data_IF_944980976356
#
_entry.id   IF_944980976356
#
_cell.length_a   1.000
_cell.length_b   1.000
_cell.length_c   1.000
_cell.angle_alpha   90.00
_cell.angle_beta   90.00
_cell.angle_gamma   90.00
#
_symmetry.space_group_name_H-M   'P 1'
#
loop_
_entity.id
_entity.type
_entity.pdbx_description
1 polymer ?
#
# COMPACT_ATOMS: atom_id res chain seq x y z
N UNK A 1 70.86 3.35 45.87
CA UNK A 1 69.98 2.21 45.09
C UNK A 1 68.34 2.52 45.40
N UNK A 2 67.81 3.15 44.59
CA UNK A 2 66.63 2.49 43.38
C UNK A 2 65.57 3.38 43.40
N UNK A 3 65.80 4.67 43.21
CA UNK A 3 64.82 5.24 42.23
C UNK A 3 63.38 4.83 41.70
N UNK A 4 62.08 4.31 42.30
CA UNK A 4 61.23 3.53 41.34
C UNK A 4 60.12 4.97 40.66
N UNK A 5 60.44 5.37 39.41
CA UNK A 5 59.25 5.98 38.26
C UNK A 5 58.10 4.99 37.93
N UNK A 6 57.08 5.33 38.60
CA UNK A 6 56.01 4.87 38.67
C UNK A 6 55.08 6.08 37.09
N UNK A 7 55.91 5.37 36.10
CA UNK A 7 54.65 5.06 34.53
C UNK A 7 53.14 5.29 34.50
N UNK A 8 52.80 6.07 34.87
CA UNK A 8 51.29 6.04 34.40
C UNK A 8 51.14 6.34 33.43
N UNK A 9 50.59 5.35 32.47
CA UNK A 9 50.11 4.55 30.94
C UNK A 9 48.33 4.87 31.46
N UNK A 10 48.47 6.30 30.96
CA UNK A 10 47.30 7.19 30.19
C UNK A 10 46.27 6.16 29.71
N UNK A 11 45.86 5.08 29.74
CA UNK A 11 44.83 4.28 28.93
C UNK A 11 43.88 5.49 28.72
N UNK A 12 43.41 5.93 27.53
CA UNK A 12 42.53 6.68 26.53
C UNK A 12 41.66 6.10 26.21
N UNK A 13 40.77 5.78 26.06
CA UNK A 13 39.49 4.77 25.87
C UNK A 13 39.29 5.35 24.47
N UNK A 14 39.85 4.73 23.37
CA UNK A 14 39.45 3.85 22.24
C UNK A 14 38.13 4.09 21.62
N UNK A 15 36.96 5.21 22.30
CA UNK A 15 35.99 4.69 21.52
C UNK A 15 35.97 4.88 20.10
N UNK A 16 36.01 3.29 19.30
CA UNK A 16 35.80 2.92 18.28
C UNK A 16 34.50 3.45 17.49
N UNK A 17 34.19 5.09 17.70
CA UNK A 17 32.89 5.84 16.35
C UNK A 17 32.86 4.39 15.24
N UNK A 18 32.13 3.35 15.54
CA UNK A 18 31.58 2.30 14.63
C UNK A 18 30.88 3.25 13.23
N UNK A 19 32.50 3.61 12.49
CA UNK A 19 32.57 4.06 11.02
C UNK A 19 31.17 3.77 10.08
N UNK A 20 29.96 4.88 10.17
CA UNK A 20 28.96 4.36 9.35
C UNK A 20 29.03 3.24 8.54
N UNK A 21 28.84 2.45 8.43
CA UNK A 21 28.92 1.51 6.58
C UNK A 21 28.00 2.47 5.59
N UNK A 22 29.56 2.20 4.56
CA UNK A 22 28.65 3.05 3.14
C UNK A 22 27.89 2.53 2.68
N UNK A 23 27.02 2.98 2.66
CA UNK A 23 25.42 2.54 1.26
C UNK A 23 26.24 1.58 0.39
N UNK A 24 25.55 0.41 -0.29
CA UNK A 24 26.75 0.17 -1.55
C UNK A 24 25.94 0.72 -2.88
N UNK A 25 26.94 0.62 -3.64
CA UNK A 25 26.78 1.69 -4.72
C UNK A 25 25.92 1.18 -5.75
N UNK A 26 25.27 1.98 -6.27
CA UNK A 26 23.97 1.51 -7.80
C UNK A 26 24.44 0.27 -8.30
N UNK A 27 25.78 0.89 -8.40
CA UNK A 27 26.23 -0.83 -9.84
C UNK A 27 25.75 -2.28 -9.05
N UNK A 28 25.33 -2.06 -7.68
CA UNK A 28 25.46 -3.43 -7.02
C UNK A 28 23.92 -3.50 -7.27
N UNK A 29 23.03 -2.74 -7.83
CA UNK A 29 21.56 -3.33 -7.81
C UNK A 29 21.46 -3.74 -9.58
N UNK A 30 20.59 -4.68 -9.64
CA UNK A 30 20.07 -5.26 -10.68
C UNK A 30 19.26 -4.19 -11.03
N UNK A 31 18.15 -3.83 -10.44
CA UNK A 31 16.55 -3.45 -10.77
C UNK A 31 15.95 -5.13 -10.74
N UNK A 32 14.79 -4.49 -11.37
CA UNK A 32 13.87 -5.67 -10.92
C UNK A 32 13.67 -6.71 -12.33
N UNK A 33 13.88 -5.53 -14.10
CA UNK A 33 13.52 -6.37 -14.93
C UNK A 33 14.71 -7.58 -14.80
N UNK A 34 16.20 -7.27 -13.93
CA UNK A 34 16.86 -8.15 -13.97
C UNK A 34 17.05 -9.61 -13.62
N UNK A 35 15.78 -9.47 -12.35
CA UNK A 35 15.25 -10.79 -11.93
C UNK A 35 14.20 -11.93 -12.30
N UNK A 36 13.68 -11.11 -13.85
CA UNK A 36 12.39 -11.74 -14.23
C UNK A 36 13.42 -13.02 -14.94
N UNK A 37 14.31 -12.67 -15.55
CA UNK A 37 14.62 -14.14 -16.30
C UNK A 37 14.81 -15.58 -15.01
N UNK A 38 15.00 -15.61 -13.97
CA UNK A 38 15.67 -16.50 -13.29
C UNK A 38 13.82 -16.82 -12.28
N UNK A 39 13.26 -15.60 -12.02
CA UNK A 39 12.11 -15.64 -11.08
C UNK A 39 11.29 -14.56 -11.73
N UNK A 40 10.98 -15.58 -12.88
CA UNK A 40 9.48 -14.79 -13.60
C UNK A 40 8.19 -14.78 -13.03
N UNK A 41 8.09 -16.11 -11.99
CA UNK A 41 6.67 -16.15 -11.13
C UNK A 41 6.75 -14.84 -10.11
N UNK A 42 7.38 -14.54 -9.46
CA UNK A 42 7.52 -13.70 -8.75
C UNK A 42 7.50 -12.52 -9.53
N UNK A 43 8.51 -12.38 -10.26
CA UNK A 43 8.29 -10.94 -11.31
C UNK A 43 6.63 -10.30 -12.06
N UNK A 44 6.23 -11.72 -12.57
CA UNK A 44 4.54 -11.39 -13.05
C UNK A 44 3.71 -11.16 -11.64
N UNK A 45 4.24 -11.84 -10.46
CA UNK A 45 3.19 -11.06 -8.65
C UNK A 45 3.39 -10.03 -9.01
N UNK A 46 4.48 -9.41 -8.40
CA UNK A 46 5.17 -8.17 -8.02
C UNK A 46 4.58 -6.98 -9.03
N UNK A 47 4.71 -7.38 -10.15
CA UNK A 47 4.44 -6.07 -11.36
C UNK A 47 2.90 -5.85 -10.47
N UNK A 48 1.99 -6.80 -10.62
CA UNK A 48 0.62 -6.24 -10.61
C UNK A 48 0.51 -5.78 -9.21
N UNK A 49 1.48 -5.41 -8.45
CA UNK A 49 0.73 -5.10 -6.83
C UNK A 49 1.18 -3.55 -6.92
N UNK A 50 0.63 -3.28 -5.97
CA UNK A 50 0.55 -1.41 -5.73
C UNK A 50 2.31 -1.19 -5.34
N UNK A 51 2.55 -1.98 -4.73
CA UNK A 51 4.34 -1.93 -4.67
C UNK A 51 5.35 -1.44 -5.97
N UNK A 52 4.56 -2.07 -6.71
CA UNK A 52 4.76 -2.17 -8.53
C UNK A 52 4.86 -0.46 -9.03
N UNK A 53 3.55 -0.10 -8.81
CA UNK A 53 3.17 0.95 -9.08
C UNK A 53 2.72 2.12 -8.11
N UNK A 54 3.81 1.97 -7.21
CA UNK A 54 3.55 2.82 -5.98
C UNK A 54 3.72 4.74 -6.76
N UNK A 55 4.46 4.76 -7.84
CA UNK A 55 5.08 6.27 -8.54
C UNK A 55 4.67 5.74 -9.78
N UNK A 56 3.78 6.58 -10.62
CA UNK A 56 3.73 6.77 -12.09
C UNK A 56 4.08 7.71 -12.80
N UNK A 57 4.89 7.66 -14.20
CA UNK A 57 5.88 8.44 -14.90
C UNK A 57 3.96 9.08 -15.45
N UNK A 58 3.69 10.20 -15.12
CA UNK A 58 2.46 10.26 -15.95
C UNK A 58 2.37 11.01 -17.52
N UNK A 59 3.95 11.61 -17.39
CA UNK A 59 4.15 12.06 -18.92
C UNK A 59 3.92 11.15 -19.98
N UNK A 60 5.05 9.47 -19.11
CA UNK A 60 4.87 9.10 -20.43
C UNK A 60 3.63 8.12 -20.40
N UNK A 61 2.53 8.11 -19.52
CA UNK A 61 1.52 7.43 -19.46
C UNK A 61 0.15 8.46 -18.80
N UNK A 62 -0.61 8.88 -19.60
CA UNK A 62 -1.60 9.55 -18.71
C UNK A 62 -2.44 9.11 -18.04
N UNK A 63 -2.57 8.01 -18.66
CA UNK A 63 -4.12 7.02 -17.94
C UNK A 63 -3.49 6.74 -16.57
N UNK A 64 -2.74 6.69 -16.57
CA UNK A 64 -2.43 6.69 -14.75
C UNK A 64 -3.17 7.78 -13.59
N UNK A 65 -3.03 8.28 -14.53
CA UNK A 65 -4.11 9.68 -13.45
C UNK A 65 -5.52 9.01 -13.46
N UNK A 66 -5.59 8.90 -12.05
CA UNK A 66 -7.50 8.02 -11.87
C UNK A 66 -8.24 9.36 -11.57
N UNK A 67 -7.57 10.87 -11.12
CA UNK A 67 -8.43 12.08 -10.49
C UNK A 67 -9.38 12.46 -11.73
N UNK A 68 -10.83 12.57 -11.39
CA UNK A 68 -11.51 13.28 -12.52
C UNK A 68 -11.53 14.20 -12.61
N UNK A 69 -10.80 15.50 -13.68
CA UNK A 69 -10.97 16.82 -13.40
C UNK A 69 -11.60 17.28 -14.26
N UNK A 70 -12.44 16.55 -14.47
CA UNK A 70 -14.36 17.50 -15.03
C UNK A 70 -14.48 18.06 -13.90
N UNK A 71 -14.40 18.08 -12.20
CA UNK A 71 -15.32 18.85 -11.35
C UNK A 71 -13.76 19.74 -11.21
N UNK A 72 -15.03 20.73 -10.23
CA UNK A 72 -14.66 22.00 -9.96
C UNK A 72 -13.44 22.25 -8.95
N UNK A 73 -12.81 23.30 -8.69
CA UNK A 73 -12.34 23.77 -7.33
C UNK A 73 -10.53 22.61 -7.40
N UNK A 74 -9.94 22.52 -8.38
CA UNK A 74 -9.16 21.18 -8.14
C UNK A 74 -7.66 22.44 -7.55
N UNK A 75 -7.87 23.27 -8.43
CA UNK A 75 -6.55 24.03 -7.78
C UNK A 75 -5.43 23.80 -8.78
N UNK A 76 -5.24 22.85 -9.67
CA UNK A 76 -4.07 22.66 -10.70
C UNK A 76 -4.63 21.66 -11.78
N UNK A 77 -3.58 21.96 -12.89
CA UNK A 77 -3.87 21.15 -14.04
C UNK A 77 -3.42 20.16 -14.59
N UNK A 78 -4.67 18.92 -14.92
CA UNK A 78 -3.86 17.63 -15.47
C UNK A 78 -2.72 17.58 -16.54
N UNK A 79 -2.11 18.67 -16.94
CA UNK A 79 -0.98 18.34 -18.01
C UNK A 79 0.19 19.20 -16.53
N UNK A 80 -0.01 19.78 -15.51
CA UNK A 80 1.03 20.15 -14.69
C UNK A 80 1.46 18.59 -13.92
N UNK A 81 0.82 17.68 -14.19
CA UNK A 81 1.55 16.50 -13.37
C UNK A 81 2.37 15.49 -14.10
N UNK A 82 3.08 15.43 -13.18
CA UNK A 82 4.17 14.72 -13.85
C UNK A 82 4.65 13.69 -13.32
N UNK A 83 3.69 13.11 -12.22
CA UNK A 83 4.02 11.79 -11.23
C UNK A 83 2.94 11.54 -10.26
N UNK A 84 2.68 10.43 -10.55
CA UNK A 84 1.53 9.92 -9.89
C UNK A 84 1.82 9.39 -8.44
N UNK A 85 1.74 9.06 -7.17
CA UNK A 85 1.56 8.17 -6.38
C UNK A 85 0.70 7.93 -5.34
N UNK A 86 0.63 6.30 -5.54
CA UNK A 86 -0.27 5.50 -4.73
C UNK A 86 -1.53 5.35 -5.86
N UNK A 87 -2.12 4.16 -5.58
CA UNK A 87 -3.23 3.89 -6.83
C UNK A 87 -3.85 2.80 -5.76
N UNK A 88 -4.10 2.98 -4.83
CA UNK A 88 -5.00 1.65 -3.95
C UNK A 88 -6.16 2.81 -3.14
N UNK A 89 -5.67 3.79 -2.20
CA UNK A 89 -7.07 4.64 -1.76
C UNK A 89 -6.95 6.08 -2.23
N UNK A 90 -5.66 6.36 -1.89
CA UNK A 90 -5.89 7.72 -2.08
C UNK A 90 -4.61 7.43 -3.44
N UNK A 91 -5.25 8.88 -4.48
CA UNK A 91 -3.77 9.11 -5.26
C UNK A 91 -3.10 10.48 -5.23
N UNK A 92 -1.86 10.26 -5.29
CA UNK A 92 -1.46 11.62 -4.89
C UNK A 92 -0.74 12.56 -6.27
N UNK A 93 -0.34 13.43 -6.92
CA UNK A 93 0.00 14.56 -7.95
C UNK A 93 1.19 15.27 -7.53
N UNK A 94 2.29 15.14 -8.43
CA UNK A 94 3.72 15.51 -8.46
C UNK A 94 3.95 16.62 -9.70
N UNK A 95 4.25 17.86 -8.97
CA UNK A 95 4.72 18.51 -9.83
C UNK A 95 5.79 18.72 -10.31
N UNK A 96 6.59 19.03 -11.39
CA UNK A 96 7.93 19.14 -10.91
C UNK A 96 8.39 20.95 -11.17
N UNK A 97 8.98 21.44 -10.14
CA UNK A 97 9.08 23.00 -9.52
C UNK A 97 10.90 22.97 -9.29
N UNK A 98 11.82 23.68 -10.58
CA UNK A 98 13.21 24.37 -10.53
C UNK A 98 13.77 22.17 -10.59
N UNK A 99 14.44 22.19 -9.48
CA UNK A 99 15.22 20.95 -9.47
C UNK A 99 14.60 19.75 -9.02
N UNK A 100 13.18 19.74 -7.90
CA UNK A 100 12.31 18.74 -7.58
C UNK A 100 10.82 18.64 -7.72
N UNK A 101 10.44 17.96 -7.20
CA UNK A 101 9.21 17.53 -7.15
C UNK A 101 8.26 18.07 -6.22
N UNK A 102 7.28 18.23 -6.12
CA UNK A 102 6.13 18.77 -4.87
C UNK A 102 5.34 17.86 -5.13
N UNK A 103 4.45 17.51 -4.25
CA UNK A 103 3.29 17.17 -3.92
C UNK A 103 2.12 18.14 -3.73
N UNK A 104 1.06 18.13 -4.95
CA UNK A 104 0.36 18.92 -5.33
C UNK A 104 -0.90 18.67 -4.28
N UNK A 105 -1.46 20.01 -3.91
CA UNK A 105 -2.11 19.84 -2.46
C UNK A 105 -3.06 19.28 -2.69
N UNK A 106 -3.77 18.56 -3.36
CA UNK A 106 -5.35 17.72 -3.36
C UNK A 106 -4.82 16.19 -3.88
N UNK A 107 -5.72 15.32 -3.34
CA UNK A 107 -5.47 13.89 -3.47
C UNK A 107 -6.69 13.59 -3.85
N UNK A 108 -6.61 12.88 -4.45
CA UNK A 108 -7.94 11.82 -5.47
C UNK A 108 -8.36 10.40 -4.10
N UNK A 109 -9.46 10.51 -3.66
CA UNK A 109 -9.53 9.76 -2.77
C UNK A 109 -10.60 8.63 -4.06
N UNK A 110 -9.86 7.31 -4.16
CA UNK A 110 -10.14 6.50 -5.00
C UNK A 110 -11.63 6.17 -4.58
N UNK A 111 -11.74 5.49 -3.39
CA UNK A 111 -13.02 4.92 -2.73
C UNK A 111 -14.31 5.95 -3.35
N UNK A 112 -13.95 7.27 -2.75
CA UNK A 112 -15.14 7.73 -2.48
C UNK A 112 -14.62 8.86 -3.94
N UNK A 113 -14.54 8.83 -4.74
CA UNK A 113 -14.04 9.78 -6.48
C UNK A 113 -14.36 10.92 -5.60
N UNK A 114 -13.58 11.48 -5.28
CA UNK A 114 -13.35 12.96 -4.78
C UNK A 114 -12.01 13.65 -4.20
N UNK A 115 -12.30 14.54 -4.64
CA UNK A 115 -11.06 15.47 -4.30
C UNK A 115 -10.75 15.92 -3.14
N UNK A 116 -9.78 15.59 -2.39
CA UNK A 116 -9.16 15.87 -1.28
C UNK A 116 -8.14 17.04 -0.81
N UNK A 117 -8.59 17.39 0.22
CA UNK A 117 -7.62 18.08 0.65
C UNK A 117 -6.43 17.44 0.98
N UNK A 118 -5.08 17.58 1.02
CA UNK A 118 -4.15 17.08 1.32
C UNK A 118 -2.97 18.02 1.98
N UNK A 119 -2.48 19.00 1.40
CA UNK A 119 -1.73 19.85 1.99
C UNK A 119 -0.91 21.20 1.38
N UNK A 120 -2.61 22.22 1.79
CA UNK A 120 -2.94 23.13 1.12
C UNK A 120 -1.89 24.56 1.10
N UNK A 121 -1.78 24.20 2.85
CA UNK A 121 -0.73 25.92 2.82
C UNK A 121 0.68 25.49 2.73
N UNK A 122 1.37 24.51 2.65
CA UNK A 122 2.89 24.23 3.01
C UNK A 122 3.29 22.83 1.60
N UNK A 123 2.72 22.81 0.78
CA UNK A 123 3.39 21.96 0.04
C UNK A 123 4.18 21.73 -0.75
N UNK A 124 4.58 23.82 -1.04
CA UNK A 124 5.93 23.59 -1.95
C UNK A 124 7.31 23.68 -0.48
N UNK A 125 7.10 23.34 0.45
CA UNK A 125 8.38 23.54 1.37
C UNK A 125 8.43 21.93 1.99
N UNK A 126 7.88 21.03 1.22
CA UNK A 126 8.38 19.77 1.35
C UNK A 126 8.50 19.10 0.00
N UNK A 127 9.67 19.08 -0.34
CA UNK A 127 10.12 18.94 -1.55
C UNK A 127 10.56 17.53 -1.86
N UNK A 128 10.25 16.69 -2.93
CA UNK A 128 9.88 15.07 -2.60
C UNK A 128 11.46 14.45 -2.40
N UNK A 129 11.99 15.42 -2.22
CA UNK A 129 14.02 14.62 -2.62
C UNK A 129 14.43 14.36 -0.70
N UNK A 130 13.19 14.89 -0.06
CA UNK A 130 13.70 14.94 1.20
C UNK A 130 12.68 14.63 2.23
N UNK A 131 11.31 14.46 1.62
CA UNK A 131 10.38 13.75 2.30
C UNK A 131 9.83 12.66 1.80
N UNK A 132 9.93 12.36 0.16
CA UNK A 132 9.53 11.12 0.29
C UNK A 132 10.11 10.36 -0.71
N UNK A 133 10.88 10.62 -1.61
CA UNK A 133 11.70 9.81 -2.10
C UNK A 133 12.03 8.36 -2.03
N UNK A 134 12.77 8.73 -0.80
CA UNK A 134 13.26 7.72 -0.09
C UNK A 134 12.48 6.17 0.28
N UNK A 135 11.36 6.34 0.22
CA UNK A 135 10.35 5.15 0.11
C UNK A 135 10.00 5.28 -1.03
N UNK A 136 9.77 6.06 -2.39
CA UNK A 136 9.13 5.66 -3.35
C UNK A 136 10.23 5.36 -4.49
N UNK A 137 11.31 5.24 -4.29
CA UNK A 137 12.28 4.69 -5.34
C UNK A 137 12.93 3.04 -4.58
N UNK A 138 13.84 2.68 -5.74
CA UNK A 138 14.45 1.40 -5.11
C UNK A 138 15.63 2.01 -4.86
N UNK A 139 16.44 2.35 -3.63
CA UNK A 139 17.83 2.79 -3.95
C UNK A 139 18.03 4.39 -4.05
N UNK A 140 17.84 4.90 -3.19
CA UNK A 140 18.42 6.09 -3.29
C UNK A 140 19.60 6.86 -2.84
N UNK A 141 20.30 7.77 -3.78
CA UNK A 141 21.36 8.22 -3.03
C UNK A 141 21.05 9.82 -2.60
N UNK A 142 21.31 9.97 -1.37
CA UNK A 142 21.25 11.30 -0.96
C UNK A 142 22.23 12.49 -1.28
N UNK A 143 23.49 11.59 -1.65
CA UNK A 143 24.23 12.45 -2.20
C UNK A 143 24.27 13.61 -3.40
N UNK A 144 23.63 12.89 -4.33
CA UNK A 144 23.42 13.38 -5.68
C UNK A 144 22.57 13.11 -6.01
N UNK A 145 21.17 12.49 -5.49
CA UNK A 145 19.85 11.89 -5.74
C UNK A 145 19.45 10.83 -6.94
N UNK A 146 20.37 10.87 -6.96
CA UNK A 146 20.27 9.11 -8.44
C UNK A 146 19.57 7.72 -7.55
N UNK A 147 18.85 7.44 -8.11
CA UNK A 147 18.32 6.03 -7.63
C UNK A 147 18.38 5.18 -9.14
N UNK A 148 17.76 3.61 -8.32
CA UNK A 148 17.60 2.41 -9.26
C UNK A 148 17.03 2.44 -9.90
N UNK A 149 15.63 2.46 -9.66
CA UNK A 149 14.43 2.74 -10.08
C UNK A 149 13.18 3.19 -9.21
N UNK A 150 12.00 4.33 -10.23
CA UNK A 150 11.34 5.22 -9.49
C UNK A 150 10.26 4.17 -9.51
N UNK A 151 10.15 3.09 -8.91
CA UNK A 151 9.04 2.13 -8.08
C UNK A 151 9.71 1.30 -6.70
N UNK A 152 8.51 0.89 -5.96
CA UNK A 152 9.41 -0.11 -4.86
C UNK A 152 9.50 -1.45 -5.87
N UNK A 153 11.10 -1.57 -6.01
CA UNK A 153 11.46 -2.83 -6.43
C UNK A 153 12.23 -3.81 -6.01
N UNK A 154 12.14 -5.12 -6.42
CA UNK A 154 12.45 -6.40 -5.88
C UNK A 154 13.82 -5.84 -4.44
N UNK A 155 14.62 -4.94 -4.97
CA UNK A 155 15.86 -4.77 -4.37
C UNK A 155 15.50 -3.87 -3.20
N UNK A 156 14.50 -3.49 -3.05
CA UNK A 156 13.77 -2.30 -2.04
C UNK A 156 14.08 -3.57 -0.57
N UNK A 157 13.75 -4.70 -1.00
CA UNK A 157 13.12 -5.73 0.48
C UNK A 157 14.63 -6.83 0.38
N UNK A 158 14.95 -7.13 -1.01
CA UNK A 158 15.91 -7.69 -1.01
C UNK A 158 17.47 -7.61 -1.30
N UNK A 159 17.66 -5.85 -0.83
CA UNK A 159 19.16 -5.03 -0.89
C UNK A 159 19.78 -5.64 -2.49
N UNK A 160 20.88 -5.62 -2.77
CA UNK A 160 21.59 -5.34 -3.84
C UNK A 160 22.15 -6.85 -4.61
N UNK A 161 21.28 -7.06 -5.31
CA UNK A 161 21.48 -8.58 -5.66
C UNK A 161 22.37 -8.62 -7.01
N UNK A 162 23.22 -8.34 -7.39
CA UNK A 162 23.93 -8.07 -8.67
C UNK A 162 24.92 -9.28 -8.45
N UNK A 163 25.76 -9.20 -7.41
CA UNK A 163 26.16 -10.03 -7.42
C UNK A 163 25.70 -11.56 -7.41
N UNK A 164 24.54 -11.92 -6.46
CA UNK A 164 23.74 -12.94 -6.74
C UNK A 164 23.25 -13.30 -8.42
N UNK A 165 22.92 -12.59 -9.11
CA UNK A 165 22.51 -12.77 -10.05
C UNK A 165 23.69 -13.54 -11.19
N UNK A 166 25.06 -12.65 -11.30
CA UNK A 166 26.04 -12.89 -11.46
C UNK A 166 26.79 -14.08 -11.38
N UNK A 167 26.29 -14.38 -10.03
CA UNK A 167 26.99 -16.10 -9.90
C UNK A 167 26.12 -17.44 -10.21
N UNK A 168 24.98 -16.86 -10.63
CA UNK A 168 23.85 -17.60 -11.08
C UNK A 168 23.30 -18.03 -9.44
N UNK A 169 23.30 -17.46 -9.12
CA UNK A 169 22.79 -17.64 -7.47
C UNK A 169 23.51 -18.18 -6.71
N UNK A 170 24.73 -18.71 -6.58
CA UNK A 170 25.48 -19.05 -5.87
C UNK A 170 25.77 -18.17 -4.73
N UNK A 171 26.00 -16.75 -4.81
CA UNK A 171 26.26 -15.85 -3.81
C UNK A 171 25.05 -15.23 -3.26
N UNK A 172 24.60 -15.28 -2.15
CA UNK A 172 23.35 -15.04 -1.39
C UNK A 172 22.81 -13.73 -1.58
N UNK A 173 21.48 -13.55 -1.44
CA UNK A 173 20.51 -12.62 -1.68
C UNK A 173 19.93 -12.40 -0.55
N UNK A 174 19.57 -11.17 -0.01
CA UNK A 174 19.03 -10.96 0.88
C UNK A 174 17.48 -11.98 0.94
N UNK A 175 17.26 -12.37 1.68
CA UNK A 175 15.71 -13.60 1.70
C UNK A 175 15.33 -13.37 3.22
N UNK A 176 13.78 -12.60 3.17
CA UNK A 176 13.57 -12.00 3.81
C UNK A 176 12.89 -12.79 4.75
N UNK A 177 12.49 -14.02 3.85
CA UNK A 177 11.98 -15.46 5.15
C UNK A 177 13.05 -15.54 5.80
N UNK A 178 14.11 -15.56 6.07
CA UNK A 178 15.46 -15.96 6.36
C UNK A 178 15.86 -15.37 7.39
N UNK A 179 15.40 -13.99 6.92
CA UNK A 179 15.60 -12.84 8.11
C UNK A 179 15.08 -13.10 9.44
N UNK A 180 15.27 -13.12 11.03
CA UNK A 180 14.69 -12.83 11.87
C UNK A 180 13.31 -12.26 12.10
N UNK A 181 12.26 -12.49 12.39
CA UNK A 181 10.81 -11.74 12.74
C UNK A 181 10.86 -10.59 12.74
N UNK A 182 11.89 -9.84 13.20
CA UNK A 182 11.35 -8.54 13.76
C UNK A 182 12.61 -7.56 12.74
N UNK A 183 13.52 -8.33 12.28
CA UNK A 183 13.99 -7.79 10.98
C UNK A 183 13.24 -7.79 9.71
N UNK A 184 12.87 -8.89 9.42
CA UNK A 184 11.79 -8.70 8.10
C UNK A 184 10.97 -7.48 8.67
N UNK A 185 9.79 -7.32 9.77
CA UNK A 185 9.33 -6.45 10.06
C UNK A 185 10.02 -5.31 9.60
N UNK A 186 10.98 -4.85 10.07
CA UNK A 186 11.28 -4.02 9.55
C UNK A 186 12.21 -3.05 8.22
N UNK A 187 12.33 -4.28 7.74
CA UNK A 187 12.07 -3.92 6.07
C UNK A 187 10.71 -3.22 5.76
N UNK A 188 9.46 -3.85 5.90
CA UNK A 188 8.69 -2.67 5.73
C UNK A 188 8.36 -1.66 6.46
N UNK A 189 8.87 -1.54 7.81
CA UNK A 189 8.49 -0.42 8.95
C UNK A 189 9.59 0.61 8.22
N UNK A 190 10.40 0.31 7.48
CA UNK A 190 11.25 1.41 6.75
C UNK A 190 10.79 2.51 6.05
N UNK A 191 9.76 1.68 5.72
CA UNK A 191 8.54 3.09 4.69
C UNK A 191 7.25 3.23 5.27
N UNK A 192 6.46 2.53 6.13
CA UNK A 192 5.34 2.80 7.12
C UNK A 192 5.17 2.97 7.99
N UNK A 193 6.30 3.37 8.22
CA UNK A 193 6.62 4.51 9.96
C UNK A 193 6.70 5.56 9.78
N UNK A 194 6.20 7.19 9.73
CA UNK A 194 6.75 8.08 9.83
C UNK A 194 7.89 8.27 10.80
N UNK A 195 8.79 8.85 10.29
CA UNK A 195 10.00 9.53 11.26
C UNK A 195 11.10 10.25 10.37
N UNK A 196 12.31 9.92 11.05
CA UNK A 196 13.16 10.77 10.64
C UNK A 196 14.88 10.13 10.49
N UNK A 197 15.39 10.42 9.53
CA UNK A 197 16.87 9.84 9.51
C UNK A 197 17.49 10.60 10.67
N UNK A 198 18.95 10.03 10.88
CA UNK A 198 19.80 10.86 11.74
C UNK A 198 19.94 12.08 11.50
N UNK A 199 20.25 12.62 10.36
CA UNK A 199 20.63 14.00 10.54
C UNK A 199 19.13 15.25 10.99
N UNK A 200 18.46 14.31 10.16
CA UNK A 200 16.75 15.32 10.93
C UNK A 200 16.87 15.70 9.64
N UNK A 201 17.11 15.74 8.44
CA UNK A 201 16.79 16.34 7.53
C UNK A 201 16.25 15.38 6.45
N UNK A 202 16.35 13.88 6.30
CA UNK A 202 15.28 13.44 5.16
C UNK A 202 14.13 12.17 6.44
N UNK A 203 12.88 12.45 5.72
CA UNK A 203 11.60 11.69 6.37
C UNK A 203 11.87 10.79 6.23
N UNK A 204 12.75 10.11 5.80
CA UNK A 204 13.15 8.91 5.58
C UNK A 204 14.40 8.08 5.90
N UNK A 205 14.90 6.80 5.85
CA UNK A 205 15.75 6.46 6.64
C UNK A 205 17.21 6.13 5.72
N UNK A 206 17.90 7.40 5.75
CA UNK A 206 19.05 7.37 4.85
C UNK A 206 19.87 6.39 5.09
N UNK A 207 20.40 5.52 3.90
CA UNK A 207 21.43 4.40 4.54
C UNK A 207 20.99 3.29 4.69
N UNK A 208 19.96 2.87 5.42
CA UNK A 208 19.37 1.71 5.44
C UNK A 208 18.91 0.99 4.27
N UNK A 209 19.67 -0.25 3.82
CA UNK A 209 19.55 -1.18 3.29
C UNK A 209 18.66 -2.97 3.95
N UNK A 210 18.00 -3.61 3.20
CA UNK A 210 17.84 -4.60 3.99
C UNK A 210 18.78 -5.38 4.62
N UNK A 211 18.68 -5.98 5.73
CA UNK A 211 19.92 -6.79 6.30
C UNK A 211 20.68 -5.74 7.57
N UNK A 212 20.67 -4.40 7.01
CA UNK A 212 20.80 -3.44 8.60
C UNK A 212 20.04 -3.20 9.79
N UNK A 213 20.52 -2.99 10.93
CA UNK A 213 19.47 -2.46 12.34
C UNK A 213 18.73 -1.48 11.81
N UNK A 214 17.19 -1.40 11.06
CA UNK A 214 17.04 0.09 10.86
C UNK A 214 16.76 1.07 11.46
N UNK A 215 16.77 1.03 13.34
CA UNK A 215 16.60 1.32 14.44
C UNK A 215 17.97 2.39 14.60
N UNK A 216 18.88 2.08 13.62
CA UNK A 216 20.36 2.81 13.82
C UNK A 216 20.21 3.80 12.63
N UNK A 217 19.21 4.19 12.10
CA UNK A 217 19.30 4.68 10.66
C UNK A 217 17.85 5.51 11.03
N UNK A 218 17.25 5.20 11.89
CA UNK A 218 15.51 6.04 12.17
C UNK A 218 14.42 5.95 13.50
N UNK A 219 14.89 7.28 13.34
CA UNK A 219 13.78 7.54 14.41
C UNK A 219 12.58 8.00 14.15
N UNK A 220 11.47 6.91 14.95
CA UNK A 220 9.70 7.72 14.09
C UNK A 220 9.75 8.83 15.05
N UNK A 221 8.86 9.19 14.68
CA UNK A 221 7.79 10.44 15.19
C UNK A 221 7.47 10.23 16.09
N UNK A 222 6.84 8.97 16.42
CA UNK A 222 5.86 8.86 17.72
C UNK A 222 6.69 8.04 18.60
N UNK A 223 7.01 8.57 19.95
CA UNK A 223 7.66 7.60 20.90
C UNK A 223 7.12 7.87 22.25
N UNK A 224 7.46 6.68 22.92
CA UNK A 224 6.91 6.59 24.81
C UNK A 224 8.01 7.06 25.16
N UNK A 225 8.16 7.16 26.79
CA UNK A 225 8.66 7.40 27.62
C UNK A 225 9.55 6.50 27.54
N UNK A 226 11.14 6.29 27.79
CA UNK A 226 12.47 5.21 28.29
C UNK A 226 11.97 4.30 26.67
N UNK A 227 11.51 4.51 25.48
CA UNK A 227 11.33 3.49 24.73
C UNK A 227 12.16 3.43 23.54
N UNK A 228 12.76 2.29 23.59
CA UNK A 228 13.99 2.10 22.14
C UNK A 228 13.47 2.19 21.31
N UNK A 229 14.33 3.30 19.83
CA UNK A 229 14.17 3.44 18.73
C UNK A 229 13.17 2.02 17.97
N UNK A 230 13.73 0.66 18.37
CA UNK A 230 13.49 -0.29 18.14
C UNK A 230 12.08 -1.04 18.22
N UNK A 231 11.46 -0.63 19.18
CA UNK A 231 10.47 -0.67 19.94
C UNK A 231 9.15 0.20 19.35
N UNK A 232 10.03 1.25 19.01
CA UNK A 232 8.76 2.33 18.86
C UNK A 232 8.40 1.95 17.26
N UNK A 233 8.87 1.83 16.64
CA UNK A 233 9.10 1.60 15.17
C UNK A 233 8.61 0.13 14.97
N UNK A 234 8.40 -0.77 15.94
CA UNK A 234 7.50 -1.73 15.56
C UNK A 234 6.14 -2.10 16.01
N UNK A 235 6.08 -1.02 17.16
CA UNK A 235 4.40 -0.81 17.64
C UNK A 235 3.79 0.55 16.69
N UNK A 236 4.66 1.02 15.92
CA UNK A 236 4.06 2.15 15.04
C UNK A 236 3.54 1.28 13.82
N UNK A 237 4.49 0.43 13.53
CA UNK A 237 4.31 -0.64 12.02
C UNK A 237 3.19 -1.32 12.42
N UNK A 238 3.30 -2.54 13.49
CA UNK A 238 2.51 -3.08 13.83
C UNK A 238 0.79 -2.77 13.61
N UNK A 239 0.81 -0.98 14.79
CA UNK A 239 -0.64 -0.22 14.67
C UNK A 239 -1.32 0.13 13.62
N UNK A 240 -0.48 0.04 12.26
CA UNK A 240 -0.34 0.63 10.73
C UNK A 240 -0.79 -0.34 10.30
N UNK A 241 0.13 -1.76 10.39
CA UNK A 241 -0.60 -2.89 9.53
C UNK A 241 -2.04 -3.72 10.21
N UNK A 242 -2.34 -3.53 11.33
CA UNK A 242 -3.22 -3.97 11.87
C UNK A 242 -4.29 -3.32 11.52
N UNK A 243 -4.66 -1.63 11.39
CA UNK A 243 -5.08 -0.88 11.17
C UNK A 243 -5.42 -1.36 9.46
N UNK A 244 -4.48 -1.32 8.67
CA UNK A 244 -4.74 -1.70 7.29
C UNK A 244 -5.85 -3.14 7.32
N UNK A 245 -5.76 -3.70 8.86
CA UNK A 245 -6.42 -5.40 8.43
C UNK A 245 -7.76 -5.01 9.73
N UNK A 246 -8.10 -3.95 10.61
CA UNK A 246 -9.26 -3.75 11.42
C UNK A 246 -9.86 -2.51 11.18
N UNK A 247 -9.56 -2.21 10.73
CA UNK A 247 -10.95 -0.74 10.24
C UNK A 247 -11.79 -0.94 8.84
N UNK A 248 -12.15 -1.94 8.47
CA UNK A 248 -13.62 -2.51 7.75
C UNK A 248 -13.14 -3.56 6.64
N UNK A 249 -13.70 -5.36 7.14
CA UNK A 249 -14.05 -6.36 6.70
C UNK A 249 -13.77 -7.52 6.43
N UNK A 250 -13.04 -8.36 7.51
CA UNK A 250 -13.40 -9.49 7.56
C UNK A 250 -14.72 -10.20 7.34
N UNK A 251 -15.53 -9.79 7.54
CA UNK A 251 -17.20 -10.23 6.43
C UNK A 251 -17.36 -9.43 4.71
N UNK A 252 -16.37 -9.09 4.17
CA UNK A 252 -16.53 -8.33 3.09
C UNK A 252 -15.81 -8.63 2.01
N UNK A 253 -15.08 -10.29 2.23
CA UNK A 253 -14.39 -10.38 1.01
C UNK A 253 -15.13 -11.55 0.40
N UNK A 254 -16.41 -12.31 0.54
CA UNK A 254 -16.93 -12.98 -0.57
C UNK A 254 -16.81 -14.59 0.89
N UNK A 255 -17.14 -14.83 1.72
CA UNK A 255 -17.58 -16.12 2.17
C UNK A 255 -17.70 -15.96 3.55
N UNK A 256 -18.19 -15.81 4.08
CA UNK A 256 -19.22 -15.87 5.59
C UNK A 256 -18.78 -16.73 6.39
N UNK A 257 -17.89 -16.75 7.70
CA UNK A 257 -18.24 -17.70 8.54
C UNK A 257 -18.91 -16.91 10.27
N UNK A 258 -19.83 -17.11 10.76
CA UNK A 258 -19.87 -16.92 12.03
C UNK A 258 -19.05 -17.64 12.45
N UNK A 259 -17.75 -18.33 13.02
CA UNK A 259 -17.35 -19.12 13.99
C UNK A 259 -17.52 -18.68 15.28
N UNK A 260 -19.13 -17.86 15.91
CA UNK A 260 -18.79 -17.85 17.40
C UNK A 260 -20.23 -18.28 17.66
N UNK A 261 -20.52 -19.43 18.17
CA UNK A 261 -21.42 -21.04 18.27
C UNK A 261 -22.70 -20.13 19.40
N UNK A 262 -22.82 -18.56 19.27
CA UNK A 262 -23.62 -18.44 20.19
C UNK A 262 -24.45 -17.56 19.87
N UNK A 263 -24.14 -17.06 18.54
CA UNK A 263 -25.42 -16.12 17.67
C UNK A 263 -25.48 -16.25 15.98
N UNK A 264 -25.90 -17.87 15.53
CA UNK A 264 -25.46 -17.75 14.22
C UNK A 264 -27.34 -17.52 13.36
N UNK A 265 -26.84 -16.22 12.50
CA UNK A 265 -28.06 -16.18 11.99
C UNK A 265 -29.18 -16.99 11.56
N UNK A 266 -30.19 -17.30 11.66
CA UNK A 266 -31.02 -18.07 10.85
C UNK A 266 -31.36 -17.88 9.72
N UNK A 267 -30.35 -17.32 8.59
CA UNK A 267 -30.31 -17.73 7.45
C UNK A 267 -29.49 -17.01 6.54
N UNK A 268 -29.02 -16.77 5.33
CA UNK A 268 -28.19 -15.97 4.79
C UNK A 268 -28.51 -14.67 4.64
N UNK A 269 -29.98 -15.22 4.56
CA UNK A 269 -30.31 -13.42 4.45
C UNK A 269 -30.76 -12.50 5.83
N UNK A 270 -30.78 -13.39 6.75
CA UNK A 270 -31.15 -13.02 8.04
C UNK A 270 -29.78 -12.74 8.55
N UNK A 271 -28.53 -12.90 7.72
CA UNK A 271 -27.18 -12.87 8.53
C UNK A 271 -27.04 -11.30 7.80
N UNK A 272 -27.13 -11.03 6.41
CA UNK A 272 -27.61 -10.03 5.36
C UNK A 272 -28.28 -8.32 6.41
N UNK A 273 -29.21 -9.21 6.79
CA UNK A 273 -30.11 -8.06 7.49
C UNK A 273 -29.80 -7.68 8.72
N UNK A 274 -29.18 -8.31 9.36
CA UNK A 274 -28.48 -8.14 11.13
C UNK A 274 -27.65 -6.80 10.50
N UNK A 275 -27.19 -6.46 9.27
CA UNK A 275 -26.21 -5.19 9.67
C UNK A 275 -27.00 -4.17 8.43
N UNK A 276 -27.77 -4.50 7.52
CA UNK A 276 -28.52 -3.63 6.34
C UNK A 276 -29.95 -3.83 6.81
N UNK A 277 -29.95 -2.64 7.93
CA UNK A 277 -31.46 -2.72 8.28
C UNK A 277 -32.74 -1.99 7.07
N UNK A 278 -33.25 -2.86 6.51
CA UNK A 278 -34.06 -1.99 5.52
C UNK A 278 -35.92 -2.08 5.88
N UNK A 279 -35.77 -2.72 7.31
CA UNK A 279 -37.20 -2.78 7.20
C UNK A 279 -38.29 -2.96 6.62
N UNK A 280 -39.56 -1.73 6.31
CA UNK A 280 -40.73 -2.15 5.98
C UNK A 280 -39.89 -1.71 4.57
N UNK A 281 -38.73 -1.05 4.28
CA UNK A 281 -38.26 -0.88 2.58
C UNK A 281 -37.69 -1.95 1.89
N UNK A 282 -37.88 -2.98 2.68
CA UNK A 282 -37.14 -3.86 2.01
C UNK A 282 -37.77 -4.20 0.56
N UNK A 283 -38.87 -3.72 0.16
CA UNK A 283 -39.37 -4.19 -1.30
C UNK A 283 -39.36 -3.28 -2.24
N UNK A 284 -39.20 -2.06 -1.13
CA UNK A 284 -39.11 -0.50 -1.82
C UNK A 284 -37.68 -0.72 -2.65
N UNK A 285 -36.67 -1.34 -1.77
CA UNK A 285 -35.48 -1.69 -2.59
C UNK A 285 -35.25 -2.55 -3.86
N UNK A 286 -36.18 -3.40 -3.48
CA UNK A 286 -35.94 -4.41 -5.10
C UNK A 286 -36.85 -4.20 -5.86
N UNK A 287 -38.50 -3.47 -5.94
CA UNK A 287 -39.33 -2.89 -6.63
C UNK A 287 -40.04 -4.43 -6.42
N UNK A 288 -40.07 -5.87 -5.87
CA UNK A 288 -41.17 -6.48 -5.89
C UNK A 288 -42.12 -6.76 -5.08
N UNK A 289 -43.22 -7.25 -5.56
CA UNK A 289 -43.91 -7.48 -4.50
C UNK A 289 -44.03 -8.38 -3.04
N UNK A 290 -44.35 -8.19 -2.33
CA UNK A 290 -43.66 -9.05 -0.85
C UNK A 290 -44.22 -10.47 -1.21
N UNK A 291 -45.00 -11.26 -2.15
CA UNK A 291 -45.40 -12.74 -2.47
C UNK A 291 -44.53 -13.04 -3.22
N UNK A 292 -43.30 -12.24 -3.87
CA UNK A 292 -42.35 -12.58 -4.72
C UNK A 292 -41.07 -12.94 -3.88
N UNK A 293 -41.10 -13.01 -2.46
CA UNK A 293 -40.45 -13.90 -1.45
C UNK A 293 -38.80 -13.96 -2.35
N UNK A 294 -38.21 -12.49 -1.96
CA UNK A 294 -36.72 -12.40 -3.09
C UNK A 294 -35.71 -12.21 -1.83
N UNK A 295 -34.81 -12.91 -1.96
CA UNK A 295 -33.47 -13.06 -1.14
C UNK A 295 -32.27 -12.27 -1.66
N UNK A 296 -31.49 -11.49 -0.43
CA UNK A 296 -30.40 -10.61 -1.34
C UNK A 296 -29.75 -11.18 -2.10
N UNK A 297 -29.41 -12.73 -2.33
CA UNK A 297 -28.34 -13.41 -3.37
C UNK A 297 -29.25 -13.77 -4.60
N UNK A 298 -30.39 -13.32 -4.99
CA UNK A 298 -31.01 -13.55 -5.75
C UNK A 298 -30.86 -12.20 -6.98
N UNK A 299 -29.68 -11.35 -6.75
CA UNK A 299 -29.63 -10.55 -7.22
C UNK A 299 -28.55 -9.75 -7.05
N UNK A 300 -27.92 -10.27 -6.18
CA UNK A 300 -26.70 -9.60 -5.25
C UNK A 300 -25.45 -10.98 -5.67
N UNK A 301 -25.34 -11.09 -7.08
CA UNK A 301 -24.56 -12.41 -7.48
C UNK A 301 -22.71 -12.13 -7.27
N UNK A 302 -22.57 -13.71 -6.35
CA UNK A 302 -21.41 -13.11 -6.14
C UNK A 302 -20.08 -13.50 -7.25
N UNK A 303 -19.35 -12.73 -8.07
CA UNK A 303 -18.58 -13.04 -8.69
C UNK A 303 -17.55 -13.55 -8.45
N UNK A 304 -16.74 -15.02 -8.90
CA UNK A 304 -15.57 -14.72 -8.42
C UNK A 304 -14.11 -14.22 -9.11
N UNK A 305 -13.85 -13.15 -8.49
CA UNK A 305 -12.74 -12.58 -9.01
C UNK A 305 -11.40 -13.45 -8.92
N UNK A 306 -11.10 -14.36 -10.07
CA UNK A 306 -9.84 -14.92 -10.33
C UNK A 306 -8.79 -14.53 -9.68
N UNK A 307 -8.75 -14.24 -8.24
CA UNK A 307 -7.42 -14.20 -7.06
C UNK A 307 -6.80 -15.41 -7.47
N UNK A 308 -5.84 -15.58 -8.56
CA UNK A 308 -4.93 -16.44 -8.21
C UNK A 308 -5.07 -17.28 -7.17
N UNK A 309 -5.68 -18.05 -6.92
CA UNK A 309 -5.70 -19.22 -6.20
C UNK A 309 -4.87 -18.70 -4.80
N UNK A 310 -5.25 -18.65 -3.94
CA UNK A 310 -4.91 -18.28 -2.58
C UNK A 310 -3.30 -18.29 -1.92
N UNK A 311 -2.95 -16.80 -2.67
CA UNK A 311 -1.46 -16.85 -2.48
C UNK A 311 -1.07 -15.45 -1.20
N UNK A 312 -2.53 -15.62 -0.50
CA UNK A 312 -2.08 -14.62 0.35
C UNK A 312 -0.94 -14.57 1.22
N UNK A 313 -0.40 -15.60 1.42
CA UNK A 313 1.25 -15.78 1.65
C UNK A 313 2.24 -15.43 1.18
N UNK A 314 1.78 -14.90 -0.01
CA UNK A 314 3.12 -14.52 -1.00
C UNK A 314 3.17 -13.10 -0.89
N UNK A 315 3.73 -12.61 -0.92
CA UNK A 315 4.02 -11.00 -0.41
C UNK A 315 4.42 -10.65 -2.22
N UNK A 316 4.58 -11.14 -3.20
CA UNK A 316 4.78 -11.13 -4.51
C UNK A 316 3.38 -10.69 -5.20
N UNK A 317 2.63 -11.07 -4.07
CA UNK A 317 1.42 -11.19 -5.12
C UNK A 317 0.03 -9.98 -4.54
N UNK A 318 -0.17 -9.59 -5.45
CA UNK A 318 -1.44 -8.48 -5.19
C UNK A 318 -2.28 -8.81 -4.00
N UNK A 319 -2.49 -10.23 -3.75
CA UNK A 319 -3.72 -10.54 -2.82
C UNK A 319 -3.22 -10.75 -1.91
N UNK A 320 -1.84 -10.47 -1.53
CA UNK A 320 -0.88 -9.94 -0.47
C UNK A 320 -1.23 -9.08 0.59
N UNK A 321 -1.90 -7.97 -0.85
CA UNK A 321 -1.94 -6.52 -0.09
C UNK A 321 -3.55 -6.12 -0.46
N UNK A 322 -3.92 -6.49 -0.62
CA UNK A 322 -5.64 -6.20 -1.02
C UNK A 322 -6.05 -7.16 0.36
N UNK A 323 -6.20 -5.96 0.76
CA UNK A 323 -7.35 -5.63 2.12
C UNK A 323 -8.56 -5.56 1.92
N UNK A 324 -9.04 -5.97 0.36
CA UNK A 324 -10.14 -5.62 -0.21
C UNK A 324 -10.51 -6.55 -1.11
N UNK A 325 -11.04 -7.85 -0.92
CA UNK A 325 -12.77 -8.45 -1.86
C UNK A 325 -13.28 -7.56 -2.52
N UNK A 326 -13.19 -5.90 -2.78
CA UNK A 326 -14.25 -5.20 -3.78
C UNK A 326 -14.47 -5.67 -4.80
N UNK A 327 -14.33 -6.94 -5.35
CA UNK A 327 -15.06 -7.20 -6.42
C UNK A 327 -15.69 -9.02 -6.19
N UNK A 328 -16.46 -8.91 -5.14
CA UNK A 328 -17.16 -10.20 -4.99
C UNK A 328 -18.27 -10.57 -5.18
N UNK A 329 -19.19 -8.85 -6.04
CA UNK A 329 -20.44 -9.24 -6.85
C UNK A 329 -20.20 -8.43 -7.79
N UNK A 330 -21.06 -9.08 -8.09
CA UNK A 330 -21.51 -8.40 -9.91
C UNK A 330 -21.73 -7.31 -9.99
N UNK A 331 -21.30 -6.57 -10.37
CA UNK A 331 -21.77 -4.45 -9.88
C UNK A 331 -22.63 -4.51 -11.01
N UNK A 332 -23.07 -5.33 -11.88
CA UNK A 332 -24.09 -5.71 -12.95
C UNK A 332 -25.16 -6.22 -12.56
N UNK A 333 -26.41 -5.54 -11.90
CA UNK A 333 -27.37 -6.29 -11.46
C UNK A 333 -28.54 -6.88 -12.61
N UNK A 334 -28.00 -6.22 -14.07
CA UNK A 334 -28.63 -6.12 -14.81
C UNK A 334 -28.93 -7.84 -15.32
N UNK A 335 -27.84 -8.79 -15.33
CA UNK A 335 -27.74 -10.05 -16.04
C UNK A 335 -28.61 -10.96 -14.49
N UNK A 336 -28.31 -10.25 -13.07
CA UNK A 336 -29.56 -11.56 -12.47
C UNK A 336 -31.23 -11.00 -12.79
N UNK A 337 -31.34 -10.01 -13.50
CA UNK A 337 -32.52 -9.82 -13.88
C UNK A 337 -32.97 -11.36 -15.18
N UNK A 338 -32.53 -11.34 -15.48
CA UNK A 338 -32.54 -12.08 -16.86
C UNK A 338 -32.86 -13.55 -16.41
N UNK A 339 -32.03 -13.90 -14.85
CA UNK A 339 -32.55 -15.49 -14.58
C UNK A 339 -33.86 -15.71 -14.65
N UNK A 340 -34.39 -14.86 -14.44
CA UNK A 340 -36.22 -14.76 -13.74
C UNK A 340 -36.99 -14.15 -14.88
N UNK A 341 -36.71 -13.43 -15.51
CA UNK A 341 -37.15 -12.15 -16.81
C UNK A 341 -36.89 -12.60 -18.36
N UNK A 342 -37.50 -14.08 -18.61
CA UNK A 342 -37.17 -14.88 -19.63
C UNK A 342 -37.54 -14.03 -20.98
N UNK A 343 -38.11 -12.75 -20.57
CA UNK A 343 -38.04 -12.19 -22.30
C UNK A 343 -37.85 -10.81 -22.17
N UNK A 344 -36.85 -10.74 -20.81
CA UNK A 344 -36.04 -9.16 -21.26
C UNK A 344 -34.79 -9.62 -21.97
N UNK A 345 -34.76 -8.25 -22.21
CA UNK A 345 -33.20 -8.10 -23.01
C UNK A 345 -32.28 -7.40 -21.57
N UNK A 346 -30.75 -7.53 -21.65
CA UNK A 346 -30.05 -7.02 -20.41
C UNK A 346 -30.21 -5.22 -20.49
N UNK A 347 -30.94 -4.55 -22.05
CA UNK A 347 -31.04 -3.40 -22.12
C UNK A 347 -32.75 -2.86 -21.17
N UNK A 348 -33.09 -3.47 -21.41
CA UNK A 348 -34.37 -3.84 -20.99
C UNK A 348 -34.54 -3.45 -19.33
N UNK A 349 -33.56 -4.45 -18.87
CA UNK A 349 -32.99 -4.61 -17.59
C UNK A 349 -32.82 -3.55 -17.09
N UNK A 350 -31.92 -2.72 -17.98
CA UNK A 350 -30.90 -1.54 -17.17
C UNK A 350 -31.68 -0.70 -17.31
N UNK A 351 -32.55 -0.48 -18.14
CA UNK A 351 -33.78 0.32 -18.43
C UNK A 351 -34.57 0.83 -17.07
N UNK A 352 -35.18 -0.19 -16.95
CA UNK A 352 -35.72 -0.39 -15.43
C UNK A 352 -35.11 0.11 -14.17
N UNK A 353 -33.82 -0.28 -14.26
CA UNK A 353 -32.72 0.03 -13.15
C UNK A 353 -32.59 1.36 -13.12
N UNK A 354 -32.29 1.98 -14.08
CA UNK A 354 -31.81 3.18 -14.27
C UNK A 354 -33.05 4.10 -13.90
N UNK A 355 -34.26 3.50 -13.36
CA UNK A 355 -35.70 4.80 -13.26
C UNK A 355 -35.69 4.78 -11.88
N UNK A 356 -35.17 3.16 -10.99
CA UNK A 356 -35.35 3.03 -9.86
C UNK A 356 -33.89 4.35 -9.00
N UNK A 357 -33.11 5.33 -9.66
CA UNK A 357 -32.29 6.28 -9.66
C UNK A 357 -33.12 7.20 -8.51
N UNK A 358 -32.50 7.55 -7.09
CA UNK A 358 -32.57 8.94 -6.30
C UNK A 358 -32.82 8.14 -5.25
N UNK A 359 -32.59 6.66 -4.81
CA UNK A 359 -32.91 6.57 -3.37
C UNK A 359 -31.42 5.89 -2.73
N UNK A 360 -30.67 6.06 -3.22
CA UNK A 360 -29.18 6.48 -2.01
C UNK A 360 -29.04 6.83 -1.15
N UNK A 361 -30.67 6.84 -0.90
CA UNK A 361 -31.33 7.47 0.70
C UNK A 361 -31.75 6.78 1.72
N UNK A 362 -32.14 5.52 1.04
CA UNK A 362 -32.33 4.19 1.77
C UNK A 362 -31.47 3.55 2.72
N UNK A 363 -30.49 3.75 2.29
CA UNK A 363 -29.40 3.10 3.10
C UNK A 363 -28.57 4.24 4.53
N UNK A 364 -29.83 5.13 4.41
CA UNK A 364 -28.96 6.19 5.84
C UNK A 364 -29.81 5.18 7.17
#
# INVERSE_FOLDING_TARGET
MKRLFLIFLLLLPLTALAAEEPLPPLSDYLGSEGCKECHEKMYDGWKRTYHSTAVQDAKKNPDVILGDFTQKNIGFKKEDIEYTIGAHWNQRYMKKIGDDYYVLPKSWSISSRRWEAYNVWGWRKMPYSKYCIGCHVTRYDSKDGSFVEHTIGCESCHGPSRAHAESGGELPSINPNKLGAVDMEMICASCHVRGMDNSGEYHFPVGYVPGRKLSDYYTPQKMEEGESKEKAILREFRAWWGNAGENSTECEVCGIYNDREDEKPKSKNDYCLSCHKFGDDYYKHNNHLKETELECFDCHKKVSVDIEEDDSEDVHSISYFLVHKKTCYDKDYSKACLSCHDTWTEDIAKDHLSKWRGRETIHE
#
